data_IF_650871199697
#
_entry.id   IF_650871199697
#
_cell.length_a   1.000
_cell.length_b   1.000
_cell.length_c   1.000
_cell.angle_alpha   90.00
_cell.angle_beta   90.00
_cell.angle_gamma   90.00
#
_symmetry.space_group_name_H-M   'P 1'
#
loop_
_entity.id
_entity.type
_entity.pdbx_description
1 polymer ?
#
# COMPACT_ATOMS: atom_id res chain seq x y z
N UNK A 1 1.06 -58.41 18.02
CA UNK A 1 2.63 -58.01 16.87
C UNK A 1 1.65 -57.49 15.31
N UNK A 2 1.59 -56.78 14.84
CA UNK A 2 2.43 -55.77 14.83
C UNK A 2 1.45 -54.62 14.52
N UNK A 3 1.11 -53.22 15.31
CA UNK A 3 2.51 -52.49 15.46
C UNK A 3 2.10 -50.91 14.29
N UNK A 4 0.87 -50.10 14.40
CA UNK A 4 0.67 -48.84 14.22
C UNK A 4 1.61 -48.30 13.25
N UNK A 5 1.66 -47.90 12.33
CA UNK A 5 2.74 -47.24 11.37
C UNK A 5 1.95 -45.55 11.34
N UNK A 6 2.22 -45.08 12.70
CA UNK A 6 1.70 -43.49 12.72
C UNK A 6 2.32 -42.67 11.53
N UNK A 7 1.27 -42.12 10.60
CA UNK A 7 1.56 -41.43 10.22
C UNK A 7 2.14 -40.18 11.02
N UNK A 8 3.08 -39.42 11.24
CA UNK A 8 3.66 -38.41 11.32
C UNK A 8 2.96 -37.42 10.24
N UNK A 9 1.89 -36.69 9.97
CA UNK A 9 1.46 -35.51 9.69
C UNK A 9 2.74 -34.38 10.27
N UNK A 10 3.27 -33.97 8.78
CA UNK A 10 4.17 -33.12 8.73
C UNK A 10 2.79 -31.83 9.34
N UNK A 11 2.77 -31.18 10.07
CA UNK A 11 1.89 -30.21 10.38
C UNK A 11 2.54 -29.24 9.86
N UNK A 12 2.74 -28.72 8.76
CA UNK A 12 3.23 -27.37 7.91
C UNK A 12 1.86 -26.06 8.65
N UNK A 13 2.82 -25.46 9.30
CA UNK A 13 2.45 -24.03 9.85
C UNK A 13 1.48 -22.83 8.66
N UNK A 14 0.83 -22.35 9.24
CA UNK A 14 0.27 -21.20 8.43
C UNK A 14 0.91 -20.29 8.01
N UNK A 15 0.69 -19.37 6.82
CA UNK A 15 1.73 -18.62 6.81
C UNK A 15 1.48 -17.72 7.55
N UNK A 16 0.16 -17.33 8.37
CA UNK A 16 -0.16 -15.71 9.85
C UNK A 16 1.01 -16.74 10.87
N UNK A 17 1.03 -18.04 11.25
CA UNK A 17 2.06 -18.66 12.41
C UNK A 17 3.27 -18.64 11.93
N UNK A 18 3.85 -18.58 11.10
CA UNK A 18 5.03 -18.07 10.65
C UNK A 18 5.45 -17.12 10.81
N UNK A 19 4.26 -16.09 10.22
CA UNK A 19 4.88 -14.41 10.61
C UNK A 19 5.01 -14.31 12.43
N UNK A 20 3.64 -14.75 13.18
CA UNK A 20 3.97 -14.65 14.35
C UNK A 20 5.40 -15.27 14.78
N UNK A 21 5.82 -16.19 14.80
CA UNK A 21 7.22 -16.70 15.19
C UNK A 21 8.03 -15.93 14.28
N UNK A 22 8.47 -15.26 13.49
CA UNK A 22 9.15 -14.40 13.40
C UNK A 22 9.07 -12.97 14.12
N UNK A 23 8.29 -12.56 14.14
CA UNK A 23 7.82 -11.71 15.02
C UNK A 23 8.30 -11.55 16.41
N UNK A 24 7.56 -12.82 16.94
CA UNK A 24 8.47 -12.90 18.34
C UNK A 24 10.44 -13.50 18.24
N UNK A 25 10.34 -14.23 17.60
CA UNK A 25 12.04 -14.11 17.41
C UNK A 25 12.41 -12.57 17.15
N UNK A 26 12.49 -11.83 16.29
CA UNK A 26 12.58 -10.40 15.93
C UNK A 26 12.60 -9.47 17.14
N UNK A 27 11.16 -9.32 18.16
CA UNK A 27 11.43 -8.67 19.49
C UNK A 27 11.59 -9.21 20.40
N UNK A 28 12.38 -10.67 20.78
CA UNK A 28 13.22 -11.41 21.63
C UNK A 28 14.40 -10.80 21.18
N UNK A 29 15.25 -9.78 19.90
CA UNK A 29 16.24 -9.73 19.93
C UNK A 29 17.21 -10.47 19.79
N UNK A 30 16.66 -12.06 19.00
CA UNK A 30 17.42 -13.13 19.04
C UNK A 30 17.71 -13.16 16.94
N UNK A 31 18.57 -12.13 17.50
CA UNK A 31 19.40 -11.80 15.58
C UNK A 31 20.63 -12.84 15.95
N UNK A 32 21.04 -13.83 16.72
CA UNK A 32 21.39 -14.97 16.51
C UNK A 32 21.09 -15.42 16.00
N UNK A 33 21.26 -15.98 14.25
CA UNK A 33 21.07 -16.85 13.23
C UNK A 33 21.03 -17.96 14.22
N UNK A 34 19.91 -18.43 14.01
CA UNK A 34 19.42 -19.89 14.75
C UNK A 34 19.10 -20.35 13.41
N UNK A 35 20.47 -21.54 12.73
CA UNK A 35 20.34 -21.97 11.78
C UNK A 35 18.93 -23.01 12.06
N UNK A 36 19.21 -23.55 12.68
CA UNK A 36 17.71 -24.42 12.64
C UNK A 36 16.08 -23.49 12.53
N UNK A 37 16.33 -22.51 13.18
CA UNK A 37 14.63 -21.47 12.47
C UNK A 37 14.87 -21.27 11.19
N UNK A 38 16.21 -21.03 10.86
CA UNK A 38 16.20 -21.00 8.94
C UNK A 38 16.05 -21.91 7.94
N UNK A 39 16.46 -22.69 8.44
CA UNK A 39 15.95 -24.55 7.72
C UNK A 39 15.03 -24.63 7.70
N UNK A 40 13.81 -24.47 9.04
CA UNK A 40 12.50 -24.70 9.40
C UNK A 40 11.85 -23.66 7.92
N UNK A 41 12.18 -22.57 8.05
CA UNK A 41 11.50 -21.43 7.77
C UNK A 41 11.47 -21.80 5.59
N UNK A 42 12.96 -22.13 5.47
CA UNK A 42 12.77 -22.11 4.44
C UNK A 42 12.51 -23.57 3.79
N UNK A 43 11.90 -24.48 4.84
CA UNK A 43 11.71 -25.50 4.23
C UNK A 43 9.63 -25.39 4.16
N UNK A 44 9.31 -24.73 5.19
CA UNK A 44 7.96 -24.54 5.30
C UNK A 44 7.61 -23.58 3.86
N UNK A 45 8.17 -22.23 3.76
CA UNK A 45 8.03 -21.06 2.70
C UNK A 45 8.12 -22.46 1.40
N UNK A 46 9.11 -23.34 1.36
CA UNK A 46 9.20 -24.02 -0.20
C UNK A 46 7.98 -24.47 -0.21
N UNK A 47 7.33 -25.11 0.81
CA UNK A 47 6.17 -26.03 0.62
C UNK A 47 4.99 -25.03 0.61
N UNK A 48 5.01 -24.14 1.09
CA UNK A 48 3.71 -22.65 0.79
C UNK A 48 3.77 -22.39 -0.55
N UNK A 49 4.92 -22.13 -1.36
CA UNK A 49 5.47 -21.75 -2.52
C UNK A 49 4.51 -22.99 -3.62
N UNK A 50 4.77 -24.35 -3.41
CA UNK A 50 4.35 -25.34 -3.91
C UNK A 50 2.70 -25.18 -3.87
N UNK A 51 1.43 -24.22 -2.74
CA UNK A 51 0.85 -24.71 -3.21
C UNK A 51 -0.48 -23.57 -3.34
N UNK A 52 0.15 -22.50 -4.23
CA UNK A 52 -0.18 -21.38 -4.76
C UNK A 52 -1.00 -20.44 -3.76
N UNK A 53 0.03 -19.96 -2.82
CA UNK A 53 -1.17 -19.17 -1.46
C UNK A 53 -1.65 -18.05 -2.21
N UNK A 54 -2.52 -17.55 -1.99
CA UNK A 54 -3.32 -15.88 -1.93
C UNK A 54 -2.52 -14.98 -1.82
N UNK A 55 -2.75 -13.81 -2.39
CA UNK A 55 -2.29 -12.39 -2.33
C UNK A 55 -2.04 -12.15 -0.74
N UNK A 56 -2.98 -12.20 -0.12
CA UNK A 56 -3.20 -12.01 1.47
C UNK A 56 -2.19 -13.20 2.46
N UNK A 57 -2.08 -14.48 2.26
CA UNK A 57 -1.15 -15.24 2.47
C UNK A 57 0.17 -15.07 2.52
N UNK A 58 0.57 -14.16 0.76
CA UNK A 58 1.58 -13.61 0.50
C UNK A 58 2.30 -12.69 1.31
N UNK A 59 1.48 -12.24 1.61
CA UNK A 59 1.52 -10.61 2.47
C UNK A 59 2.49 -11.40 3.81
N UNK A 60 1.66 -12.39 4.66
CA UNK A 60 2.22 -12.76 5.52
C UNK A 60 3.25 -13.22 5.80
N UNK A 61 3.79 -14.24 4.71
CA UNK A 61 4.67 -14.76 4.63
C UNK A 61 5.77 -13.46 3.91
N UNK A 62 5.94 -12.41 3.46
CA UNK A 62 6.88 -11.22 3.11
C UNK A 62 8.07 -11.51 4.55
N UNK A 63 7.13 -10.76 5.17
CA UNK A 63 8.02 -10.75 6.64
C UNK A 63 8.99 -11.78 6.99
N UNK A 64 8.73 -13.18 6.75
CA UNK A 64 9.51 -14.65 7.07
C UNK A 64 11.10 -14.23 5.65
N UNK A 65 10.41 -13.84 4.65
CA UNK A 65 11.63 -14.25 3.25
C UNK A 65 12.20 -13.22 3.48
N UNK A 66 12.03 -11.77 3.99
CA UNK A 66 12.86 -10.60 4.58
C UNK A 66 13.70 -11.20 5.61
N UNK A 67 13.10 -12.05 6.60
CA UNK A 67 14.17 -12.10 7.66
C UNK A 67 15.30 -13.23 7.14
N UNK A 68 14.77 -14.18 6.41
CA UNK A 68 15.64 -15.11 6.03
C UNK A 68 17.18 -14.24 5.04
N UNK A 69 16.62 -13.22 4.37
CA UNK A 69 17.38 -12.31 3.36
C UNK A 69 18.68 -11.62 4.28
N UNK A 70 18.69 -11.71 5.91
CA UNK A 70 19.15 -11.14 6.68
C UNK A 70 20.44 -12.12 6.60
N UNK A 71 20.11 -13.16 6.17
CA UNK A 71 21.27 -14.22 6.71
C UNK A 71 21.60 -15.14 5.55
N UNK A 72 21.05 -14.85 4.27
CA UNK A 72 21.17 -15.87 2.82
C UNK A 72 20.48 -14.67 1.52
N UNK A 73 22.05 -14.27 1.12
CA UNK A 73 21.99 -13.64 0.32
C UNK A 73 21.26 -13.81 -1.46
N UNK A 74 21.14 -15.13 -1.57
CA UNK A 74 20.58 -15.96 -2.71
C UNK A 74 19.24 -17.28 -2.00
N UNK A 75 17.91 -16.27 -2.11
CA UNK A 75 16.79 -17.41 -1.70
C UNK A 75 15.97 -16.83 -2.85
N UNK A 76 15.97 -18.16 -3.69
CA UNK A 76 15.10 -18.44 -4.68
C UNK A 76 13.49 -17.82 -4.21
N UNK A 77 13.33 -18.29 -3.24
CA UNK A 77 11.79 -17.62 -2.57
C UNK A 77 11.71 -15.88 -2.53
N UNK A 78 12.59 -15.12 -2.94
CA UNK A 78 12.55 -14.25 -2.80
C UNK A 78 12.29 -13.75 -4.16
N UNK A 79 13.15 -14.29 -4.79
CA UNK A 79 13.04 -13.50 -6.70
C UNK A 79 12.14 -13.84 -7.50
N UNK A 80 11.17 -15.06 -7.07
CA UNK A 80 9.57 -15.30 -7.38
C UNK A 80 9.12 -14.46 -6.99
N UNK A 81 8.92 -14.05 -6.03
CA UNK A 81 8.17 -13.37 -4.70
C UNK A 81 6.90 -12.55 -5.85
N UNK A 82 7.64 -11.40 -6.28
CA UNK A 82 6.71 -10.16 -7.18
C UNK A 82 5.67 -11.44 -8.28
N UNK A 83 6.42 -12.35 -8.77
CA UNK A 83 5.86 -12.88 -10.21
C UNK A 83 4.59 -13.65 -9.01
N UNK A 84 4.80 -14.43 -8.32
CA UNK A 84 3.75 -15.24 -7.63
C UNK A 84 2.97 -14.31 -6.84
N UNK A 85 3.09 -13.30 -6.10
CA UNK A 85 2.45 -11.86 -6.02
C UNK A 85 1.07 -11.86 -6.99
N UNK A 86 1.53 -11.33 -8.49
CA UNK A 86 0.86 -10.69 -9.36
C UNK A 86 -0.49 -12.61 -9.92
N UNK A 87 0.09 -13.45 -9.68
CA UNK A 87 -0.79 -14.82 -9.76
C UNK A 87 -1.89 -14.78 -9.00
N UNK A 88 -1.21 -14.58 -7.71
CA UNK A 88 -1.91 -14.73 -6.59
C UNK A 88 -3.34 -14.62 -6.39
N UNK A 89 -4.39 -15.39 -6.10
CA UNK A 89 -5.79 -15.26 -6.12
C UNK A 89 -5.90 -14.21 -4.63
N UNK A 90 -7.34 -13.39 -4.74
CA UNK A 90 -7.56 -12.61 -3.63
C UNK A 90 -9.19 -13.16 -2.97
N UNK A 91 -9.20 -14.76 -3.26
CA UNK A 91 -9.85 -15.38 -2.55
C UNK A 91 -9.77 -15.98 -1.27
N UNK A 92 -9.62 -15.12 0.02
CA UNK A 92 -9.49 -15.29 0.76
C UNK A 92 -10.78 -15.42 1.83
N UNK A 93 -10.41 -16.23 3.45
CA UNK A 93 -11.63 -16.59 4.32
C UNK A 93 -11.56 -15.02 4.76
N UNK A 94 -12.57 -14.19 5.24
CA UNK A 94 -12.27 -13.29 5.95
C UNK A 94 -11.89 -13.83 7.27
N UNK A 95 -10.28 -12.79 7.58
CA UNK A 95 -10.02 -12.67 8.49
C UNK A 95 -9.96 -12.10 9.57
N UNK A 96 -10.57 -12.10 10.92
CA UNK A 96 -10.77 -11.61 11.57
C UNK A 96 -9.31 -10.31 11.91
N UNK A 97 -9.80 -9.15 12.31
CA UNK A 97 -8.74 -8.03 12.77
C UNK A 97 -8.08 -7.68 11.50
N UNK A 98 -8.39 -7.87 10.19
CA UNK A 98 -7.68 -7.80 9.11
C UNK A 98 -6.76 -6.52 8.94
N UNK A 99 -6.91 -5.42 9.18
CA UNK A 99 -6.27 -4.13 9.24
C UNK A 99 -5.30 -4.71 10.52
N UNK A 100 -5.53 -5.01 11.68
CA UNK A 100 -4.52 -5.02 12.80
C UNK A 100 -3.10 -5.83 12.39
N UNK A 101 -4.20 -7.11 11.85
CA UNK A 101 -2.24 -8.10 11.07
C UNK A 101 -1.66 -7.26 9.37
N UNK A 102 -2.00 -6.65 9.10
CA UNK A 102 -1.65 -5.62 7.96
C UNK A 102 -0.72 -4.75 8.26
N UNK A 103 -1.13 -3.91 9.58
CA UNK A 103 -0.33 -3.03 9.90
C UNK A 103 0.96 -3.90 11.15
N UNK A 104 0.93 -4.93 11.73
CA UNK A 104 1.52 -5.80 12.76
C UNK A 104 2.70 -5.80 11.45
N UNK A 105 2.31 -6.53 10.20
CA UNK A 105 3.30 -6.96 9.17
C UNK A 105 3.97 -6.12 8.63
N UNK A 106 3.35 -4.76 8.36
CA UNK A 106 4.67 -3.65 7.88
C UNK A 106 5.21 -3.62 8.70
N UNK A 107 4.73 -3.09 10.34
CA UNK A 107 5.88 -2.84 11.32
C UNK A 107 7.37 -3.53 11.11
N UNK A 108 6.67 -5.29 11.51
CA UNK A 108 8.23 -6.01 11.39
C UNK A 108 9.05 -5.88 10.11
N UNK A 109 8.17 -6.07 8.89
CA UNK A 109 8.72 -5.45 7.82
C UNK A 109 9.46 -4.42 8.01
N UNK A 110 8.75 -2.72 8.31
CA UNK A 110 9.79 -1.95 8.68
C UNK A 110 11.43 -2.14 9.56
N UNK A 111 10.69 -2.98 10.13
CA UNK A 111 11.83 -2.91 11.24
C UNK A 111 13.41 -3.81 10.66
N UNK A 112 12.66 -5.14 10.38
CA UNK A 112 13.68 -5.66 9.88
C UNK A 112 14.90 -5.19 8.61
N UNK A 113 14.12 -4.26 8.24
CA UNK A 113 15.19 -3.35 6.66
C UNK A 113 16.05 -2.30 7.67
N UNK A 114 15.11 -1.85 8.96
CA UNK A 114 16.05 -1.21 9.48
C UNK A 114 17.41 -1.68 10.46
N UNK A 115 16.95 -2.87 11.09
CA UNK A 115 17.96 -3.44 11.47
C UNK A 115 19.31 -4.36 10.19
N UNK A 116 18.34 -4.54 9.15
CA UNK A 116 19.44 -5.19 7.67
C UNK A 116 20.66 -3.74 7.26
N UNK A 117 20.07 -2.01 7.28
CA UNK A 117 20.82 -1.68 7.06
C UNK A 117 21.49 -0.92 7.70
N UNK A 118 21.41 -0.93 9.06
CA UNK A 118 22.64 -0.93 10.49
C UNK A 118 23.21 -1.99 10.15
N UNK A 119 22.69 -3.45 10.53
CA UNK A 119 24.14 -3.98 10.09
C UNK A 119 25.15 -4.07 8.51
N UNK A 120 24.36 -3.48 7.89
CA UNK A 120 25.16 -3.62 6.48
C UNK A 120 26.10 -2.16 6.61
N UNK A 121 25.88 -1.35 7.37
CA UNK A 121 26.57 0.32 7.71
C UNK A 121 27.84 -0.83 8.46
N UNK A 122 27.42 -1.44 9.35
CA UNK A 122 28.56 -2.15 10.09
C UNK A 122 29.58 -3.11 9.68
N UNK A 123 29.00 -3.44 8.30
CA UNK A 123 29.66 -4.38 7.80
C UNK A 123 31.00 -3.84 6.63
N UNK A 124 30.95 -2.81 6.54
CA UNK A 124 31.90 -1.86 5.41
C UNK A 124 31.56 -2.52 4.09
N UNK A 125 29.91 -2.81 3.86
CA UNK A 125 29.74 -2.87 2.20
C UNK A 125 28.57 -2.36 2.19
N UNK A 126 28.32 -1.28 1.36
CA UNK A 126 27.38 -0.33 1.16
C UNK A 126 26.37 -0.47 0.15
N UNK A 127 27.26 -1.70 -0.91
CA UNK A 127 26.18 -2.49 -1.55
C UNK A 127 25.84 -4.00 -1.87
N UNK A 128 25.82 -4.20 -0.50
CA UNK A 128 25.15 -5.68 -0.10
C UNK A 128 23.85 -5.82 -0.74
N UNK A 129 23.23 -5.30 -0.40
CA UNK A 129 21.58 -5.66 -0.73
C UNK A 129 20.39 -4.77 -1.03
N UNK A 130 19.92 -4.53 -2.78
CA UNK A 130 18.70 -3.91 -3.08
C UNK A 130 17.72 -5.01 -2.26
N UNK A 131 17.24 -4.04 -1.20
CA UNK A 131 15.67 -4.81 -0.47
C UNK A 131 15.08 -5.03 -2.28
N UNK A 132 14.54 -6.76 -2.37
CA UNK A 132 13.66 -6.39 -3.53
C UNK A 132 11.94 -6.36 -3.23
N UNK A 133 12.08 -6.24 -1.91
CA UNK A 133 10.22 -6.60 -1.52
C UNK A 133 10.34 -5.25 -0.24
N UNK A 134 9.37 -4.26 -0.66
CA UNK A 134 8.91 -3.77 0.25
C UNK A 134 7.37 -3.95 0.30
N UNK A 135 7.49 -4.35 1.77
CA UNK A 135 5.88 -4.75 2.47
C UNK A 135 4.45 -3.99 2.11
N UNK A 136 4.97 -2.65 2.16
CA UNK A 136 3.74 -1.28 1.72
C UNK A 136 3.39 -1.30 -0.14
N UNK A 137 3.79 -1.47 -1.31
CA UNK A 137 4.01 -2.08 -2.14
C UNK A 137 2.84 -2.82 -2.67
N UNK A 138 2.86 -3.67 -1.66
CA UNK A 138 2.20 -5.26 -2.13
C UNK A 138 0.82 -4.83 -1.22
N UNK A 139 0.83 -4.45 -0.03
CA UNK A 139 0.09 -3.96 0.57
C UNK A 139 -1.28 -3.26 -0.25
N UNK A 140 -0.87 -2.02 -0.75
CA UNK A 140 -1.37 -1.03 -1.56
C UNK A 140 -2.31 -1.81 -2.34
N UNK A 141 -1.41 -2.84 -3.49
CA UNK A 141 -2.11 -3.94 -4.11
C UNK A 141 -2.96 -4.33 -3.83
N UNK A 142 -3.01 -5.28 -3.01
CA UNK A 142 -3.79 -6.04 -1.63
C UNK A 142 -5.35 -5.31 -1.07
N UNK A 143 -5.28 -4.24 -0.92
CA UNK A 143 -5.78 -2.82 -0.20
C UNK A 143 -7.25 -2.59 -1.40
N UNK A 144 -6.32 -2.92 -3.16
CA UNK A 144 -7.80 -2.65 -3.36
C UNK A 144 -8.93 -3.43 -3.97
N UNK A 145 -8.47 -4.78 -3.01
CA UNK A 145 -9.64 -5.92 -2.77
C UNK A 145 -10.37 -5.77 -1.51
N UNK A 146 -9.30 -5.17 -0.20
CA UNK A 146 -10.05 -5.22 0.74
C UNK A 146 -10.83 -3.22 1.33
N UNK A 147 -11.70 -2.95 0.50
CA UNK A 147 -11.67 -1.46 0.72
C UNK A 147 -12.50 -0.91 2.40
N UNK A 148 -12.98 -2.39 3.37
CA UNK A 148 -13.64 -1.82 4.50
C UNK A 148 -11.76 -1.59 5.58
N UNK A 149 -11.07 -2.44 5.31
CA UNK A 149 -9.69 -2.37 5.81
C UNK A 149 -8.88 -1.23 5.52
N UNK A 150 -8.92 -0.62 4.40
CA UNK A 150 -8.42 0.38 3.45
C UNK A 150 -8.04 1.12 4.52
N UNK A 151 -9.17 2.39 5.48
CA UNK A 151 -8.87 3.62 5.76
C UNK A 151 -7.93 3.31 7.11
N UNK A 152 -8.02 2.33 7.50
CA UNK A 152 -7.24 2.47 8.86
C UNK A 152 -5.85 2.28 8.51
N UNK A 153 -5.71 0.96 7.45
CA UNK A 153 -3.78 0.46 7.07
C UNK A 153 -3.61 2.41 6.51
N UNK A 154 -3.94 2.81 5.51
CA UNK A 154 -3.94 3.98 4.97
C UNK A 154 -3.05 5.10 5.85
N UNK A 155 -3.90 5.47 7.37
CA UNK A 155 -3.53 5.72 8.27
C UNK A 155 -2.31 5.49 8.82
N UNK A 156 -2.01 4.44 9.05
CA UNK A 156 -0.94 3.89 9.37
C UNK A 156 0.52 4.05 8.64
N UNK A 157 0.11 3.87 7.54
CA UNK A 157 1.24 4.69 5.94
C UNK A 157 1.49 5.94 5.69
N UNK A 158 0.11 6.62 6.24
CA UNK A 158 0.55 8.34 6.21
C UNK A 158 1.37 8.60 7.58
N UNK A 159 1.60 7.82 8.12
CA UNK A 159 2.28 8.43 9.56
C UNK A 159 3.36 7.84 9.45
N UNK A 160 4.33 7.26 7.89
CA UNK A 160 5.59 6.84 7.93
C UNK A 160 6.48 8.01 6.71
N UNK A 161 7.35 7.70 7.44
CA UNK A 161 8.94 8.59 6.41
C UNK A 161 8.51 8.48 4.68
N UNK A 162 9.32 9.98 4.46
CA UNK A 162 9.09 9.97 2.84
C UNK A 162 9.79 8.82 2.01
N UNK A 163 10.95 7.91 2.82
CA UNK A 163 11.50 6.85 2.44
C UNK A 163 10.70 5.75 2.08
N UNK A 164 9.30 5.21 2.84
CA UNK A 164 8.51 4.55 2.38
C UNK A 164 7.55 5.00 2.00
N UNK A 165 7.04 6.26 1.84
CA UNK A 165 6.49 6.32 0.77
C UNK A 165 6.75 6.91 -0.86
N UNK A 166 8.07 6.84 -0.93
CA UNK A 166 9.09 6.57 -2.05
C UNK A 166 8.92 5.26 -2.80
N UNK A 167 9.02 4.60 -1.67
CA UNK A 167 8.34 3.38 -2.30
C UNK A 167 7.38 2.65 -2.57
N UNK A 168 6.04 3.19 -1.72
CA UNK A 168 5.36 3.04 -2.28
C UNK A 168 4.27 3.68 -4.02
N UNK A 169 5.33 4.61 -3.94
CA UNK A 169 5.10 5.96 -5.51
C UNK A 169 6.14 5.26 -6.67
N UNK A 170 7.08 3.93 -6.06
CA UNK A 170 7.58 3.48 -7.36
C UNK A 170 6.64 2.10 -8.12
N UNK A 171 7.35 1.79 -9.23
CA UNK A 171 6.42 0.38 -9.96
C UNK A 171 5.20 0.80 -10.25
N UNK A 172 4.42 2.05 -10.88
CA UNK A 172 3.20 2.37 -11.14
C UNK A 172 2.40 1.94 -10.45
N UNK A 173 2.52 2.30 -8.76
CA UNK A 173 1.99 1.53 -7.89
C UNK A 173 0.75 3.36 -7.36
N UNK A 174 1.38 4.66 -8.21
CA UNK A 174 0.97 5.22 -8.18
C UNK A 174 -0.65 5.51 -7.97
N UNK A 175 -0.92 4.95 -9.43
CA UNK A 175 -2.73 5.21 -9.52
C UNK A 175 -3.29 4.31 -8.82
N UNK A 176 -2.60 3.01 -8.29
CA UNK A 176 -3.49 2.27 -7.34
C UNK A 176 -3.41 2.54 -6.18
N UNK A 177 -2.44 3.53 -5.47
CA UNK A 177 -2.53 3.91 -4.27
C UNK A 177 -3.49 4.76 -4.45
N UNK A 178 -3.67 6.15 -5.18
CA UNK A 178 -4.84 6.81 -5.83
C UNK A 178 -6.54 5.92 -5.25
N UNK A 179 -6.24 4.76 -6.11
CA UNK A 179 -7.42 3.84 -6.48
C UNK A 179 -8.46 3.42 -4.90
N UNK A 180 -7.14 3.05 -4.06
CA UNK A 180 -7.26 2.46 -2.25
C UNK A 180 -7.78 4.01 -1.93
N UNK A 181 -6.84 4.97 -1.90
CA UNK A 181 -7.98 6.23 -1.46
C UNK A 181 -9.03 6.77 -2.01
N UNK A 182 -9.27 6.65 -2.86
CA UNK A 182 -11.01 6.75 -3.73
C UNK A 182 -11.85 6.11 -3.09
N UNK A 183 -11.32 4.88 -2.77
CA UNK A 183 -12.24 4.26 -2.32
C UNK A 183 -12.89 4.09 -0.74
N UNK A 184 -11.39 4.63 -0.05
CA UNK A 184 -11.46 4.51 1.39
C UNK A 184 -12.62 5.89 1.44
N UNK A 185 -11.73 7.15 1.12
CA UNK A 185 -11.98 8.46 1.30
C UNK A 185 -13.46 8.76 0.37
N UNK A 186 -13.67 8.25 -0.56
CA UNK A 186 -14.46 8.60 -1.36
C UNK A 186 -14.62 10.16 -1.22
N UNK A 187 -15.55 10.67 -1.28
CA UNK A 187 -15.78 12.45 -1.31
C UNK A 187 -15.86 13.46 -0.22
N UNK A 188 -15.37 12.48 0.84
CA UNK A 188 -14.37 13.32 2.53
C UNK A 188 -13.30 14.29 1.76
N UNK A 189 -13.29 14.97 1.53
CA UNK A 189 -12.68 16.29 0.81
C UNK A 189 -11.45 16.45 2.29
N UNK A 190 -12.00 16.86 3.18
CA UNK A 190 -11.20 16.81 4.44
C UNK A 190 -10.38 15.97 4.85
N UNK A 191 -10.53 14.30 4.58
CA UNK A 191 -9.40 13.92 4.42
C UNK A 191 -8.85 13.43 3.69
N UNK A 192 -8.87 13.87 1.97
CA UNK A 192 -8.40 13.89 1.23
C UNK A 192 -7.67 14.92 1.26
N UNK A 193 -7.69 16.64 2.03
CA UNK A 193 -6.65 17.49 2.03
C UNK A 193 -5.57 17.27 2.86
N UNK A 194 -6.16 16.59 4.10
CA UNK A 194 -4.93 15.96 4.94
C UNK A 194 -3.95 14.88 4.58
N UNK A 195 -4.66 14.28 3.81
CA UNK A 195 -3.71 12.78 3.20
C UNK A 195 -2.40 14.45 1.89
N UNK A 196 -2.89 15.10 0.94
CA UNK A 196 -2.55 15.57 0.01
C UNK A 196 -1.35 16.52 1.06
N UNK A 197 -1.40 17.50 1.74
CA UNK A 197 -0.58 18.01 2.85
C UNK A 197 0.11 17.43 3.37
N UNK A 198 -0.21 16.04 3.91
CA UNK A 198 0.62 15.23 5.04
C UNK A 198 2.25 14.72 3.80
N UNK A 199 1.93 14.46 2.75
CA UNK A 199 2.33 13.98 1.82
C UNK A 199 3.58 14.84 1.12
N UNK A 200 2.81 16.18 0.66
CA UNK A 200 3.30 17.59 0.28
C UNK A 200 4.78 17.89 1.36
N UNK A 201 4.01 17.91 2.77
CA UNK A 201 5.34 17.96 4.11
C UNK A 201 5.96 16.50 4.16
N UNK A 202 6.41 15.72 3.22
CA UNK A 202 7.46 14.95 3.43
C UNK A 202 7.77 14.70 2.03
N UNK A 203 7.94 15.78 1.04
CA UNK A 203 8.53 16.22 -0.51
C UNK A 203 7.87 14.76 -1.12
N UNK A 204 6.97 14.42 -1.03
CA UNK A 204 6.63 13.52 -1.97
C UNK A 204 6.12 13.80 -3.05
N UNK A 205 5.56 15.31 -3.46
CA UNK A 205 4.99 15.61 -4.45
C UNK A 205 6.20 16.52 -5.69
N UNK A 206 7.36 16.40 -4.76
CA UNK A 206 8.43 17.36 -5.82
C UNK A 206 8.92 16.64 -6.81
N UNK A 207 8.60 15.02 -7.40
CA UNK A 207 8.56 14.78 -8.34
C UNK A 207 7.42 14.85 -8.92
N UNK A 208 7.06 15.44 -10.05
CA UNK A 208 6.27 15.91 -10.71
C UNK A 208 5.98 14.58 -11.55
N UNK A 209 7.12 13.47 -11.72
CA UNK A 209 6.22 12.43 -12.94
C UNK A 209 5.55 11.88 -11.53
N UNK A 210 5.61 11.74 -10.12
CA UNK A 210 5.06 10.91 -8.90
C UNK A 210 3.79 11.76 -9.04
N UNK A 211 3.32 13.12 -8.91
CA UNK A 211 2.31 14.18 -8.77
C UNK A 211 1.53 13.90 -10.21
N UNK A 212 2.13 13.94 -11.18
CA UNK A 212 1.18 14.16 -11.98
C UNK A 212 0.51 12.12 -12.19
N UNK A 213 0.92 10.66 -11.69
CA UNK A 213 0.68 9.74 -11.62
C UNK A 213 -0.52 9.72 -10.92
N UNK A 214 -0.11 10.42 -9.35
CA UNK A 214 -0.96 10.26 -8.57
C UNK A 214 -2.74 10.98 -8.51
N UNK A 215 -2.30 12.02 -9.09
CA UNK A 215 -3.02 13.11 -9.56
C UNK A 215 -3.85 12.91 -10.56
N UNK A 216 -3.78 12.25 -11.49
CA UNK A 216 -4.11 12.28 -13.02
C UNK A 216 -5.68 11.40 -12.90
N UNK A 217 -5.66 10.95 -11.93
CA UNK A 217 -7.22 10.41 -11.87
C UNK A 217 -8.44 10.97 -11.39
N UNK A 218 -8.17 12.48 -10.62
CA UNK A 218 -9.10 13.70 -10.34
C UNK A 218 -9.62 13.87 -12.15
N UNK A 219 -8.69 14.19 -12.80
CA UNK A 219 -9.51 14.26 -14.42
C UNK A 219 -10.03 13.30 -15.17
N UNK A 220 -9.78 11.74 -14.89
CA UNK A 220 -9.78 11.37 -15.79
C UNK A 220 -10.80 10.01 -15.32
N UNK A 221 -11.08 9.49 -14.01
CA UNK A 221 -11.70 8.52 -13.10
C UNK A 221 -13.47 8.88 -13.22
N UNK A 222 -13.85 8.34 -14.61
CA UNK A 222 -15.58 8.42 -14.46
C UNK A 222 -15.88 7.67 -12.94
N UNK A 223 -15.73 6.95 -12.53
CA UNK A 223 -16.16 6.46 -11.27
C UNK A 223 -16.18 7.51 -10.31
N UNK A 224 -15.38 7.97 -10.01
CA UNK A 224 -14.85 9.23 -9.26
C UNK A 224 -15.56 10.58 -9.88
N UNK A 225 -16.20 11.36 -10.55
CA UNK A 225 -16.51 11.68 -11.11
C UNK A 225 -18.28 11.46 -10.93
N UNK A 226 -19.02 10.20 -11.71
CA UNK A 226 -19.99 10.11 -10.68
C UNK A 226 -20.29 10.12 -9.36
N UNK A 227 -19.20 10.21 -8.32
CA UNK A 227 -19.57 9.92 -7.33
C UNK A 227 -19.52 11.63 -6.62
N UNK A 228 -18.76 12.83 -7.20
CA UNK A 228 -18.74 13.90 -6.86
C UNK A 228 -20.26 14.76 -7.72
N UNK A 229 -20.52 14.55 -9.14
CA UNK A 229 -21.85 14.78 -9.71
C UNK A 229 -22.94 14.56 -9.18
N UNK A 230 -23.38 12.91 -8.39
CA UNK A 230 -24.35 12.64 -7.38
C UNK A 230 -25.44 13.76 -6.77
N UNK A 231 -24.79 15.21 -6.56
CA UNK A 231 -25.63 15.85 -6.02
C UNK A 231 -24.80 17.26 -6.40
N UNK A 232 -25.32 18.59 -6.26
CA UNK A 232 -24.85 19.66 -6.20
C UNK A 232 -24.17 20.41 -5.07
N UNK A 233 -24.48 20.00 -4.01
CA UNK A 233 -23.82 19.87 -2.64
C UNK A 233 -21.64 19.52 -2.76
N UNK A 234 -22.18 17.85 -3.04
CA UNK A 234 -20.77 17.54 -2.98
C UNK A 234 -20.27 18.13 -4.26
N UNK A 235 -20.55 18.37 -5.21
CA UNK A 235 -19.90 19.05 -6.68
C UNK A 235 -19.36 20.37 -6.13
N UNK A 236 -19.97 21.15 -5.05
CA UNK A 236 -19.44 22.32 -4.53
C UNK A 236 -18.31 21.89 -3.48
N UNK A 237 -18.76 21.29 -2.57
CA UNK A 237 -17.36 20.89 -1.71
C UNK A 237 -16.52 20.69 -2.71
N UNK A 238 -16.09 19.45 -3.89
CA UNK A 238 -15.19 19.63 -4.69
C UNK A 238 -14.87 20.51 -5.23
N UNK A 239 -15.60 21.58 -5.93
CA UNK A 239 -14.81 22.99 -6.18
C UNK A 239 -14.26 23.50 -5.44
N UNK A 240 -14.33 23.61 -4.01
CA UNK A 240 -14.28 24.19 -2.89
C UNK A 240 -12.82 23.53 -2.82
N UNK A 241 -12.67 22.41 -2.73
CA UNK A 241 -11.45 21.03 -2.72
C UNK A 241 -10.67 21.51 -3.95
N UNK A 242 -10.90 21.31 -4.89
CA UNK A 242 -10.15 21.89 -6.17
C UNK A 242 -9.44 23.31 -6.08
N UNK A 243 -9.82 24.15 -5.99
CA UNK A 243 -9.61 25.67 -5.72
C UNK A 243 -8.22 25.92 -4.64
N UNK A 244 -8.44 25.13 -3.21
CA UNK A 244 -7.79 25.08 -2.12
C UNK A 244 -6.44 24.34 -2.74
N UNK A 245 -6.12 23.22 -3.30
CA UNK A 245 -5.50 21.85 -3.61
C UNK A 245 -4.47 21.94 -4.36
N UNK A 246 -3.17 23.43 -4.60
CA UNK A 246 -2.92 24.09 -5.75
C UNK A 246 -1.58 23.45 -6.18
N UNK A 247 -1.00 22.35 -5.40
CA UNK A 247 -0.06 21.32 -5.82
C UNK A 247 -0.67 20.17 -6.52
N UNK A 248 -2.06 19.92 -7.04
CA UNK A 248 -2.57 19.44 -8.24
C UNK A 248 -3.37 20.31 -9.50
N UNK A 249 -3.50 21.22 -9.14
CA UNK A 249 -3.89 22.15 -10.17
C UNK A 249 -2.90 23.41 -9.95
N UNK A 250 -2.36 23.77 -11.08
CA UNK A 250 -1.17 24.26 -11.17
C UNK A 250 -1.12 25.54 -12.10
N UNK A 251 -2.12 25.21 -12.70
CA UNK A 251 -3.05 26.40 -13.38
C UNK A 251 -4.32 26.41 -13.42
N UNK A 252 -4.64 28.47 -13.88
CA UNK A 252 -6.04 28.25 -14.19
C UNK A 252 -6.68 27.58 -15.22
N UNK A 253 -5.78 27.61 -15.81
CA UNK A 253 -6.57 26.44 -17.24
C UNK A 253 -6.57 25.15 -16.51
N UNK A 254 -5.65 24.68 -15.69
CA UNK A 254 -5.71 23.49 -15.45
C UNK A 254 -6.94 22.97 -14.43
N UNK A 255 -7.06 24.38 -13.37
CA UNK A 255 -8.10 24.08 -12.68
C UNK A 255 -9.42 24.13 -13.70
N UNK A 256 -9.67 25.47 -14.69
CA UNK A 256 -10.65 25.69 -15.61
C UNK A 256 -11.29 24.22 -16.23
N UNK A 257 -10.34 23.36 -16.87
CA UNK A 257 -10.31 22.26 -17.71
C UNK A 257 -11.29 21.05 -17.45
N UNK A 258 -10.65 21.04 -15.53
CA UNK A 258 -11.09 20.22 -14.54
C UNK A 258 -12.85 20.55 -14.02
N UNK A 259 -12.94 21.78 -13.68
CA UNK A 259 -14.23 22.15 -13.74
C UNK A 259 -15.23 21.77 -15.02
N UNK A 260 -14.86 22.69 -16.16
CA UNK A 260 -15.82 22.50 -17.11
C UNK A 260 -16.20 20.42 -17.48
N UNK A 261 -15.15 19.94 -17.27
CA UNK A 261 -15.45 18.32 -17.47
C UNK A 261 -16.74 17.62 -16.39
N UNK A 262 -16.34 18.06 -15.09
CA UNK A 262 -17.32 17.59 -14.27
C UNK A 262 -18.85 18.16 -14.48
N UNK A 263 -19.11 19.66 -14.99
CA UNK A 263 -19.98 20.17 -15.46
C UNK A 263 -21.02 19.57 -16.46
N UNK A 264 -19.77 19.44 -17.24
CA UNK A 264 -20.75 18.48 -18.53
C UNK A 264 -21.53 17.23 -18.43
N UNK A 265 -21.52 16.50 -17.03
CA UNK A 265 -21.85 15.62 -17.09
C UNK A 265 -23.14 16.17 -15.81
N UNK A 266 -23.70 17.14 -15.62
CA UNK A 266 -24.77 17.11 -14.33
C UNK A 266 -25.87 17.98 -14.88
N UNK A 267 -27.36 18.35 -14.25
CA UNK A 267 -28.02 18.66 -14.48
C UNK A 267 -27.71 20.02 -14.27
N UNK A 268 -28.14 21.04 -14.62
CA UNK A 268 -28.26 22.72 -14.43
C UNK A 268 -28.99 23.11 -13.25
N UNK A 269 -28.34 23.51 -12.01
CA UNK A 269 -29.28 24.51 -11.62
C UNK A 269 -29.09 25.54 -11.16
N UNK A 270 -29.63 26.47 -10.42
CA UNK A 270 -29.30 27.99 -9.98
C UNK A 270 -28.22 27.94 -9.13
N UNK A 271 -27.91 27.44 -8.46
CA UNK A 271 -27.18 27.29 -7.71
C UNK A 271 -25.87 26.63 -7.82
N UNK A 272 -25.63 26.20 -8.98
CA UNK A 272 -24.93 25.43 -10.20
C UNK A 272 -23.98 26.31 -10.62
N UNK A 273 -25.12 27.41 -11.28
CA UNK A 273 -24.58 28.15 -12.33
C UNK A 273 -23.90 29.29 -11.35
N UNK A 274 -24.47 30.07 -10.34
CA UNK A 274 -24.19 30.98 -9.08
C UNK A 274 -22.69 30.68 -9.07
N UNK A 275 -22.73 29.31 -8.60
CA UNK A 275 -21.05 28.73 -7.79
C UNK A 275 -20.12 29.00 -9.37
N UNK A 276 -20.73 28.67 -10.49
CA UNK A 276 -19.73 28.39 -11.88
C UNK A 276 -18.97 29.90 -11.79
N UNK A 277 -20.23 31.20 -12.12
CA UNK A 277 -19.84 32.47 -11.78
C UNK A 277 -18.93 32.62 -10.95
N UNK A 278 -19.10 32.83 -9.25
CA UNK A 278 -18.42 32.98 -8.61
C UNK A 278 -16.90 32.47 -8.38
N UNK A 279 -16.73 31.12 -9.54
CA UNK A 279 -15.37 30.61 -9.38
C UNK A 279 -15.04 31.12 -10.86
N UNK A 280 -15.47 31.70 -11.86
CA UNK A 280 -14.89 32.29 -13.16
C UNK A 280 -14.47 33.56 -12.70
N UNK A 281 -15.53 34.07 -11.80
CA UNK A 281 -14.94 35.60 -11.92
C UNK A 281 -13.82 35.82 -11.06
N UNK A 282 -13.21 34.72 -10.01
CA UNK A 282 -12.76 34.76 -9.00
C UNK A 282 -10.97 34.16 -8.72
N UNK A 283 -11.28 33.16 -10.01
CA UNK A 283 -9.93 32.83 -10.53
C UNK A 283 -9.12 33.96 -11.06
N UNK A 284 -7.80 33.92 -10.75
CA UNK A 284 -6.61 34.94 -10.83
C UNK A 284 -5.09 34.70 -10.76
#
# INVERSE_FOLDING_TARGET
MSGNITSTEDTLLSPWHLFVIIQRLFQNNSNQNNNMVCEMLQSDLKEHRCRDPSKLQLIFLLPCINYLLLFVEDNSLASGFAKKFEEGDVSDAKYDDLDKKIKSILEIDLSLRKARINAAVQLSNPHAHPQRHYAETYVIKLLQHYPDESQSVLEFLFAQSEEIWKNICQFDNGDKCWQVMCTAFRNDFSTWTKFIERLQSIHIFEDDKVRATFFKNFHVNSTFQQLVTTSSQRLFDFFAFVQKQKIIWKSDDDLLTTIERYIDNIFYCKEVLSCLIDILWNVR
#
